data_IF_948776709542
#
_entry.id   IF_948776709542
#
_cell.length_a   1.000
_cell.length_b   1.000
_cell.length_c   1.000
_cell.angle_alpha   90.00
_cell.angle_beta   90.00
_cell.angle_gamma   90.00
#
_symmetry.space_group_name_H-M   'P 1'
#
loop_
_entity.id
_entity.type
_entity.pdbx_description
1 polymer ?
#
# COMPACT_ATOMS: atom_id res chain seq x y z
N UNK A 1 51.82 54.02 46.80
CA UNK A 1 51.72 52.55 45.92
C UNK A 1 51.38 52.61 44.49
N UNK A 2 52.23 52.40 43.70
CA UNK A 2 52.01 52.56 42.55
C UNK A 2 51.20 51.81 41.64
N UNK A 3 49.96 51.81 40.86
CA UNK A 3 48.99 50.44 39.83
C UNK A 3 49.31 51.08 38.84
N UNK A 4 49.57 50.09 38.00
CA UNK A 4 50.06 50.13 36.53
C UNK A 4 49.45 48.98 35.87
N UNK A 5 49.22 49.58 34.94
CA UNK A 5 47.23 49.76 33.78
C UNK A 5 48.64 48.73 33.01
N UNK A 6 48.12 47.51 32.45
CA UNK A 6 48.29 47.04 31.55
C UNK A 6 47.10 46.85 29.87
N UNK A 7 47.49 47.58 28.95
CA UNK A 7 46.80 47.72 27.58
C UNK A 7 47.08 46.90 27.26
N UNK A 8 46.01 45.74 27.10
CA UNK A 8 46.47 44.61 26.32
C UNK A 8 45.54 44.62 24.84
N UNK A 9 46.25 45.04 23.55
CA UNK A 9 46.07 45.66 22.35
C UNK A 9 45.07 44.63 22.06
N UNK A 10 43.88 44.03 21.64
CA UNK A 10 43.63 43.26 20.96
C UNK A 10 43.85 43.56 19.47
N UNK A 11 44.41 42.44 18.15
CA UNK A 11 44.83 42.76 17.26
C UNK A 11 43.55 41.86 16.49
N UNK A 12 42.57 42.19 16.08
CA UNK A 12 41.54 42.09 15.10
C UNK A 12 42.71 41.60 13.65
N UNK A 13 42.21 40.25 13.50
CA UNK A 13 42.26 39.79 12.62
C UNK A 13 41.39 39.41 11.62
N UNK A 14 41.45 40.48 10.42
CA UNK A 14 40.29 39.97 9.41
C UNK A 14 40.55 39.06 9.10
N UNK A 15 39.45 38.06 9.23
CA UNK A 15 39.48 36.54 8.05
C UNK A 15 38.74 37.25 7.13
N UNK A 16 39.04 37.30 5.62
CA UNK A 16 38.94 37.70 4.88
C UNK A 16 38.21 36.50 4.28
N UNK A 17 37.00 36.66 4.08
CA UNK A 17 35.95 35.13 3.37
C UNK A 17 36.69 35.05 2.23
N UNK A 18 37.17 33.92 2.00
CA UNK A 18 37.51 33.87 0.07
C UNK A 18 36.34 33.30 -0.18
N UNK A 19 35.92 34.00 -0.99
CA UNK A 19 34.89 33.61 -2.13
C UNK A 19 35.33 32.34 -2.69
N UNK A 20 33.95 31.15 -2.50
CA UNK A 20 34.48 30.11 -3.22
C UNK A 20 34.79 30.49 -5.20
N UNK A 21 36.26 29.77 -5.34
CA UNK A 21 36.48 30.04 -6.66
C UNK A 21 35.13 28.98 -7.14
N UNK A 22 35.03 29.26 -8.54
CA UNK A 22 33.52 28.40 -9.36
C UNK A 22 34.88 27.61 -9.97
N UNK A 23 35.50 26.28 -9.66
CA UNK A 23 35.92 25.31 -10.65
C UNK A 23 35.23 25.54 -11.99
N UNK A 24 35.89 25.81 -12.99
CA UNK A 24 34.98 25.15 -14.48
C UNK A 24 34.72 23.84 -14.17
N UNK A 25 33.43 23.62 -14.49
CA UNK A 25 32.73 22.12 -14.36
C UNK A 25 33.21 21.38 -16.10
N UNK A 26 34.06 20.39 -15.79
CA UNK A 26 34.24 19.86 -17.08
C UNK A 26 33.21 19.01 -17.32
N UNK A 27 33.10 18.94 -19.11
CA UNK A 27 31.69 17.97 -19.99
C UNK A 27 31.69 16.60 -19.00
N UNK A 28 32.83 16.00 -18.48
CA UNK A 28 33.13 14.94 -17.31
C UNK A 28 32.18 14.82 -16.08
N UNK A 29 32.43 16.02 -15.22
CA UNK A 29 31.53 16.21 -14.53
C UNK A 29 29.93 16.39 -14.92
N UNK A 30 29.61 17.25 -16.01
CA UNK A 30 28.24 17.39 -16.30
C UNK A 30 27.75 15.79 -16.28
N UNK A 31 28.08 15.53 -17.59
CA UNK A 31 27.95 13.96 -17.92
C UNK A 31 27.64 13.09 -16.59
N UNK A 32 28.46 13.45 -15.51
CA UNK A 32 28.28 12.46 -13.92
C UNK A 32 27.11 12.91 -13.73
N UNK A 33 27.07 14.30 -13.46
CA UNK A 33 25.59 15.31 -12.73
C UNK A 33 24.30 14.70 -13.03
N UNK A 34 24.40 14.58 -14.38
CA UNK A 34 22.81 14.44 -15.55
C UNK A 34 22.71 12.88 -15.14
N UNK A 35 23.66 12.34 -15.53
CA UNK A 35 23.76 10.65 -15.37
C UNK A 35 23.03 10.23 -13.74
N UNK A 36 23.77 10.74 -12.73
CA UNK A 36 23.09 10.73 -11.71
C UNK A 36 22.02 11.35 -11.04
N UNK A 37 21.76 12.68 -11.72
CA UNK A 37 20.76 13.17 -11.67
C UNK A 37 18.83 12.48 -12.40
N UNK A 38 19.66 11.79 -13.60
CA UNK A 38 18.70 11.14 -13.74
C UNK A 38 18.57 9.47 -13.06
N UNK A 39 19.26 9.23 -12.57
CA UNK A 39 18.84 7.66 -11.50
C UNK A 39 18.27 8.10 -10.43
N UNK A 40 18.45 9.02 -9.99
CA UNK A 40 17.96 9.67 -8.97
C UNK A 40 16.32 10.03 -9.02
N UNK A 41 16.21 10.57 -10.20
CA UNK A 41 14.66 11.14 -10.82
C UNK A 41 13.70 9.64 -11.12
N UNK A 42 14.44 8.80 -11.95
CA UNK A 42 13.76 7.17 -11.91
C UNK A 42 13.75 6.70 -10.78
N UNK A 43 14.27 6.89 -9.51
CA UNK A 43 14.57 5.78 -8.00
C UNK A 43 13.21 7.03 -7.31
N UNK A 44 13.15 8.23 -7.32
CA UNK A 44 12.32 8.54 -6.51
C UNK A 44 10.76 8.74 -7.49
N UNK A 45 10.73 8.47 -8.65
CA UNK A 45 9.93 8.42 -9.32
C UNK A 45 9.24 7.25 -9.23
N UNK A 46 10.09 6.27 -9.54
CA UNK A 46 9.76 5.19 -9.38
C UNK A 46 9.00 4.56 -8.01
N UNK A 47 10.04 4.64 -6.62
CA UNK A 47 9.26 4.71 -5.38
C UNK A 47 7.61 5.44 -5.42
N UNK A 48 7.75 6.44 -5.67
CA UNK A 48 6.41 7.50 -5.57
C UNK A 48 5.40 7.11 -6.24
N UNK A 49 5.78 6.80 -7.76
CA UNK A 49 4.46 5.56 -8.63
C UNK A 49 4.16 4.58 -8.11
N UNK A 50 5.16 3.76 -6.99
CA UNK A 50 4.94 2.13 -6.39
C UNK A 50 4.04 2.78 -5.13
N UNK A 51 4.40 3.54 -4.26
CA UNK A 51 3.65 3.81 -3.17
C UNK A 51 2.00 4.14 -3.48
N UNK A 52 2.13 5.30 -4.05
CA UNK A 52 0.54 5.81 -4.96
C UNK A 52 -0.26 4.60 -5.39
N UNK A 53 0.63 4.12 -5.92
CA UNK A 53 -0.48 2.57 -6.60
C UNK A 53 -0.41 1.75 -5.64
N UNK A 54 -0.03 1.54 -4.39
CA UNK A 54 -0.18 0.57 -3.46
C UNK A 54 -1.36 1.33 -2.50
N UNK A 55 -1.16 2.21 -2.35
CA UNK A 55 -2.15 2.77 -1.54
C UNK A 55 -3.74 3.28 -2.30
N UNK A 56 -3.48 3.24 -3.13
CA UNK A 56 -4.77 3.21 -4.08
C UNK A 56 -5.40 1.56 -4.27
N UNK A 57 -4.74 0.95 -4.68
CA UNK A 57 -5.04 -0.33 -4.41
C UNK A 57 -5.34 -1.10 -2.68
N UNK A 58 -4.77 -0.52 -2.11
CA UNK A 58 -5.00 -0.76 -0.34
C UNK A 58 -6.52 0.09 -0.45
N UNK A 59 -6.80 1.47 -0.52
CA UNK A 59 -8.26 2.20 -0.31
C UNK A 59 -9.41 1.49 -1.10
N UNK A 60 -8.86 0.66 -2.50
CA UNK A 60 -9.83 0.22 -3.20
C UNK A 60 -10.61 -1.25 -2.49
N UNK A 61 -9.84 -1.79 -2.16
CA UNK A 61 -10.20 -3.53 -1.41
C UNK A 61 -10.93 -3.11 0.06
N UNK A 62 -10.30 -1.67 0.32
CA UNK A 62 -11.36 -1.63 1.64
C UNK A 62 -13.11 -0.75 1.45
N UNK A 63 -13.04 -0.39 0.39
CA UNK A 63 -14.19 0.03 -0.33
C UNK A 63 -15.68 -0.84 -0.29
N UNK A 64 -16.36 -1.02 0.82
CA UNK A 64 -17.68 -1.67 1.00
C UNK A 64 -18.79 -1.33 -0.31
N UNK A 65 -18.56 0.03 -0.79
CA UNK A 65 -19.37 0.36 -1.68
C UNK A 65 -19.80 -0.45 -3.01
N UNK A 66 -18.58 -0.92 -3.14
CA UNK A 66 -18.05 -1.80 -4.46
C UNK A 66 -19.26 -3.05 -4.34
N UNK A 67 -19.95 -3.94 -3.29
CA UNK A 67 -20.35 -5.02 -2.87
C UNK A 67 -21.91 -4.20 -4.12
N UNK A 68 -22.49 -5.58 -4.43
CA UNK A 68 -23.60 -5.26 -4.86
C UNK A 68 -23.51 -4.03 -6.83
N UNK A 69 -22.71 -3.97 -6.93
CA UNK A 69 -22.37 -2.85 -7.84
C UNK A 69 -22.45 -3.50 -9.75
N UNK A 70 -22.90 -5.08 -9.58
CA UNK A 70 -23.31 -5.64 -11.09
C UNK A 70 -22.04 -7.00 -10.78
N UNK A 71 -20.98 -7.16 -10.37
CA UNK A 71 -19.89 -7.97 -10.77
C UNK A 71 -19.81 -8.43 -9.45
N UNK A 72 -19.56 -10.01 -9.75
CA UNK A 72 -19.32 -10.37 -8.56
C UNK A 72 -18.57 -10.62 -7.36
N UNK A 73 -18.28 -10.55 -6.41
CA UNK A 73 -17.72 -10.08 -5.26
C UNK A 73 -16.77 -10.99 -4.52
N UNK A 74 -15.81 -11.23 -3.61
CA UNK A 74 -15.17 -11.84 -2.98
C UNK A 74 -15.15 -11.28 -1.65
N UNK A 75 -15.80 -11.42 -0.70
CA UNK A 75 -15.34 -10.59 0.83
C UNK A 75 -15.04 -10.99 1.80
N UNK A 76 -14.00 -10.30 2.51
CA UNK A 76 -12.73 -10.99 3.12
C UNK A 76 -13.33 -10.15 4.62
N UNK A 77 -14.01 -10.92 5.55
CA UNK A 77 -14.38 -10.56 7.01
C UNK A 77 -12.89 -10.61 7.91
N UNK A 78 -12.18 -9.66 8.13
CA UNK A 78 -11.34 -9.34 8.23
C UNK A 78 -11.01 -8.32 9.97
N UNK A 79 -10.10 -9.06 10.68
CA UNK A 79 -9.52 -8.26 11.96
C UNK A 79 -7.52 -8.06 11.59
N UNK A 80 -7.38 -7.14 11.39
CA UNK A 80 -5.29 -6.55 11.10
C UNK A 80 -4.44 -7.16 12.03
N UNK A 81 -5.15 -7.07 13.28
CA UNK A 81 -4.91 -8.10 14.94
C UNK A 81 -4.85 -9.54 14.33
N UNK A 82 -5.64 -10.10 13.57
CA UNK A 82 -5.64 -11.83 13.93
C UNK A 82 -4.60 -12.32 12.82
N UNK A 83 -3.72 -13.33 13.09
CA UNK A 83 -2.75 -14.43 12.14
C UNK A 83 -3.31 -14.43 10.86
N UNK A 84 -4.28 -15.23 11.47
CA UNK A 84 -5.18 -16.46 11.05
C UNK A 84 -5.77 -15.57 9.41
N UNK A 85 -6.57 -14.03 10.12
CA UNK A 85 -6.98 -13.37 9.01
C UNK A 85 -6.10 -13.08 7.99
N UNK A 86 -4.40 -12.62 8.22
CA UNK A 86 -3.54 -12.18 7.10
C UNK A 86 -3.28 -13.46 6.69
N UNK A 87 -3.02 -14.55 7.05
CA UNK A 87 -2.61 -15.59 6.23
C UNK A 87 -3.92 -16.73 4.93
N UNK A 88 -5.37 -16.19 5.63
CA UNK A 88 -5.84 -16.11 4.28
C UNK A 88 -6.13 -15.20 3.26
N UNK A 89 -5.82 -14.06 3.49
CA UNK A 89 -6.19 -12.44 2.88
C UNK A 89 -4.69 -12.99 2.05
N UNK A 90 -3.34 -13.39 2.01
CA UNK A 90 -2.05 -14.08 1.26
C UNK A 90 -3.05 -15.21 0.58
N UNK A 91 -3.79 -16.20 1.09
CA UNK A 91 -3.48 -16.91 0.20
C UNK A 91 -4.86 -16.80 -0.56
N UNK A 92 -5.67 -15.94 -0.47
CA UNK A 92 -6.54 -15.23 -1.41
C UNK A 92 -6.56 -14.34 -2.19
N UNK A 93 -5.27 -13.54 -1.98
CA UNK A 93 -5.13 -12.74 -3.35
C UNK A 93 -4.15 -13.19 -3.98
N UNK A 94 -3.06 -14.28 -3.40
CA UNK A 94 -2.32 -15.60 -4.73
C UNK A 94 -3.58 -15.84 -5.28
N UNK A 95 -4.71 -16.73 -5.07
CA UNK A 95 -5.96 -17.68 -5.79
C UNK A 95 -6.39 -16.09 -6.67
N UNK A 96 -6.50 -15.05 -6.26
CA UNK A 96 -6.84 -14.09 -7.48
C UNK A 96 -6.16 -13.71 -8.41
N UNK A 97 -4.80 -13.64 -8.15
CA UNK A 97 -3.84 -12.95 -9.29
C UNK A 97 -3.61 -14.55 -10.19
N UNK A 98 -3.97 -15.72 -10.06
CA UNK A 98 -4.22 -16.70 -10.74
C UNK A 98 -5.58 -16.61 -12.16
N UNK A 99 -6.05 -15.72 -11.41
CA UNK A 99 -7.87 -15.47 -12.08
C UNK A 99 -7.66 -13.71 -12.75
N UNK A 100 -6.30 -13.27 -13.41
CA UNK A 100 -6.30 -12.09 -13.30
C UNK A 100 -7.36 -11.42 -14.28
N UNK A 101 -7.71 -12.37 -15.02
CA UNK A 101 -8.33 -11.73 -16.21
C UNK A 101 -9.75 -11.91 -16.16
N UNK A 102 -10.22 -12.22 -14.74
CA UNK A 102 -11.92 -12.70 -14.39
C UNK A 102 -12.39 -11.28 -13.68
N UNK A 103 -13.57 -11.42 -14.22
CA UNK A 103 -14.41 -9.99 -13.37
C UNK A 103 -14.66 -10.40 -12.17
N UNK A 104 -14.28 -10.10 -11.52
CA UNK A 104 -14.75 -10.19 -9.86
C UNK A 104 -13.80 -8.97 -8.92
N UNK A 105 -14.59 -8.42 -8.04
CA UNK A 105 -14.17 -7.90 -7.19
C UNK A 105 -13.46 -8.03 -5.79
N UNK A 106 -12.38 -8.42 -5.28
CA UNK A 106 -11.74 -8.34 -3.90
C UNK A 106 -12.55 -7.15 -3.24
N UNK A 107 -12.76 -7.47 -1.93
CA UNK A 107 -13.39 -6.45 -0.84
C UNK A 107 -12.83 -7.54 0.24
N UNK A 108 -12.43 -6.44 1.41
CA UNK A 108 -11.87 -6.54 2.70
C UNK A 108 -12.81 -5.77 4.24
N UNK A 109 -13.57 -6.31 4.47
CA UNK A 109 -14.81 -5.55 5.76
C UNK A 109 -13.66 -5.90 6.84
N UNK A 110 -12.96 -4.82 7.50
CA UNK A 110 -12.10 -4.61 8.18
C UNK A 110 -12.76 -4.42 10.15
N UNK A 111 -13.35 -5.51 10.40
CA UNK A 111 -14.27 -5.63 11.97
C UNK A 111 -13.59 -4.61 13.05
N UNK A 112 -12.80 -3.87 12.86
CA UNK A 112 -12.62 -3.08 13.66
C UNK A 112 -12.90 -1.13 13.62
N UNK A 113 -13.54 -1.14 12.18
CA UNK A 113 -14.97 -0.32 11.28
C UNK A 113 -16.42 -0.42 11.82
N UNK A 114 -16.87 0.29 12.05
CA UNK A 114 -18.23 0.19 11.99
C UNK A 114 -18.73 -0.03 11.09
N UNK A 115 -18.42 0.21 9.53
CA UNK A 115 -19.16 -0.75 8.75
C UNK A 115 -18.87 -2.35 8.31
N UNK A 116 -17.68 -2.36 8.67
CA UNK A 116 -17.48 -3.64 8.26
C UNK A 116 -17.80 -4.98 9.77
N UNK A 117 -18.01 -4.26 10.51
CA UNK A 117 -18.49 -4.63 12.14
C UNK A 117 -20.16 -5.19 11.55
N UNK A 118 -20.59 -4.14 11.28
CA UNK A 118 -22.10 -4.43 10.67
C UNK A 118 -22.73 -5.23 9.19
N UNK A 119 -21.22 -4.91 8.64
CA UNK A 119 -21.51 -6.20 7.23
C UNK A 119 -21.20 -7.73 8.40
N UNK A 120 -20.38 -7.85 8.77
CA UNK A 120 -19.87 -9.29 9.67
C UNK A 120 -21.00 -9.42 10.02
N UNK A 121 -21.91 -8.33 11.15
CA UNK A 121 -23.22 -8.48 11.78
C UNK A 121 -24.20 -9.24 11.02
N UNK A 122 -24.83 -8.43 10.19
CA UNK A 122 -25.68 -8.65 9.20
C UNK A 122 -25.76 -10.21 8.64
N UNK A 123 -24.39 -10.81 8.38
CA UNK A 123 -24.56 -12.23 8.06
C UNK A 123 -24.08 -13.41 8.47
N UNK A 124 -24.04 -12.68 10.30
CA UNK A 124 -23.68 -14.14 11.16
C UNK A 124 -22.87 -14.27 11.12
N UNK A 125 -21.35 -13.69 10.56
CA UNK A 125 -20.17 -13.94 10.24
C UNK A 125 -19.13 -13.73 11.56
N UNK A 126 -18.50 -14.03 11.57
CA UNK A 126 -16.82 -14.24 12.35
C UNK A 126 -15.71 -13.53 11.69
N UNK A 127 -14.70 -13.22 11.99
CA UNK A 127 -13.10 -13.10 10.95
C UNK A 127 -12.68 -14.34 10.71
N UNK A 128 -11.39 -14.45 10.10
CA UNK A 128 -11.47 -15.32 9.08
C UNK A 128 -12.85 -15.69 8.35
N UNK A 129 -13.33 -15.08 7.71
CA UNK A 129 -14.17 -15.18 6.56
C UNK A 129 -14.25 -15.07 5.58
N UNK A 130 -14.70 -15.88 4.25
CA UNK A 130 -14.74 -14.81 3.12
C UNK A 130 -16.37 -15.55 2.80
N UNK A 131 -16.61 -14.49 2.36
CA UNK A 131 -18.32 -14.26 1.68
C UNK A 131 -17.81 -13.98 0.11
N UNK A 132 -18.73 -15.26 -1.10
CA UNK A 132 -18.99 -15.36 -2.43
C UNK A 132 -20.51 -14.62 -2.38
N UNK A 133 -20.22 -13.50 -3.42
CA UNK A 133 -22.07 -12.92 -3.09
C UNK A 133 -21.67 -12.28 -4.56
N UNK A 134 -22.88 -12.15 -5.24
CA UNK A 134 -23.48 -12.30 -6.64
C UNK A 134 -23.14 -10.72 -6.72
N UNK A 135 -23.17 -10.09 -8.39
CA UNK A 135 -23.52 -9.01 -8.93
C UNK A 135 -24.42 -8.19 -7.74
N UNK A 136 -25.17 -8.47 -6.99
CA UNK A 136 -27.00 -7.78 -6.41
C UNK A 136 -26.33 -7.39 -5.17
N UNK A 137 -24.96 -8.69 -4.73
CA UNK A 137 -24.49 -8.21 -3.03
C UNK A 137 -25.03 -9.42 -1.99
N UNK A 138 -25.68 -10.88 -2.82
CA UNK A 138 -26.08 -11.90 -1.84
C UNK A 138 -25.54 -12.73 -2.26
N UNK A 139 -24.77 -12.94 -0.91
CA UNK A 139 -24.08 -14.40 -0.38
C UNK A 139 -24.99 -15.45 -1.24
N UNK A 140 -23.90 -15.93 -1.96
CA UNK A 140 -23.86 -17.64 -2.60
C UNK A 140 -23.27 -18.68 -1.61
N UNK A 141 -22.18 -18.27 -0.94
CA UNK A 141 -21.55 -19.07 -0.51
C UNK A 141 -20.57 -18.59 0.55
N UNK A 142 -20.44 -19.51 2.08
CA UNK A 142 -18.84 -19.03 2.90
C UNK A 142 -18.47 -19.61 3.11
N UNK A 143 -17.05 -19.72 3.17
CA UNK A 143 -16.39 -20.43 3.14
C UNK A 143 -15.16 -19.88 4.69
N UNK A 144 -15.15 -20.70 5.85
CA UNK A 144 -14.28 -19.87 7.22
C UNK A 144 -13.20 -20.79 7.25
N UNK A 145 -12.48 -19.99 7.80
CA UNK A 145 -11.27 -20.69 8.13
C UNK A 145 -9.91 -20.29 7.35
N UNK A 146 -8.49 -20.44 7.41
CA UNK A 146 -7.53 -20.22 6.34
C UNK A 146 -8.38 -21.78 4.98
N UNK A 147 -7.90 -21.58 4.15
CA UNK A 147 -8.30 -22.39 3.12
C UNK A 147 -6.53 -22.30 1.82
N UNK A 148 -6.33 -23.34 1.74
CA UNK A 148 -4.94 -23.17 0.62
C UNK A 148 -5.78 -21.94 -0.44
N UNK A 149 -4.42 -22.03 -1.36
CA UNK A 149 -4.74 -21.35 -2.39
C UNK A 149 -5.36 -21.84 -3.91
N UNK A 150 -5.30 -23.25 -3.78
CA UNK A 150 -5.94 -24.20 -4.93
C UNK A 150 -7.27 -24.38 -4.70
N UNK A 151 -7.95 -24.51 -3.17
CA UNK A 151 -9.20 -24.59 -2.59
C UNK A 151 -9.89 -23.37 -3.01
N UNK A 152 -9.14 -22.07 -2.42
CA UNK A 152 -9.56 -21.13 -3.02
C UNK A 152 -9.62 -20.55 -4.39
N UNK A 153 -8.99 -20.74 -5.39
CA UNK A 153 -9.14 -20.60 -6.52
C UNK A 153 -10.31 -21.45 -7.24
N UNK A 154 -10.04 -22.72 -7.16
CA UNK A 154 -11.44 -23.29 -7.63
C UNK A 154 -12.79 -23.29 -6.96
N UNK A 155 -12.98 -22.61 -5.86
CA UNK A 155 -14.00 -22.16 -5.48
C UNK A 155 -14.01 -20.78 -5.94
N UNK A 156 -13.16 -19.64 -6.31
CA UNK A 156 -13.32 -18.52 -7.10
C UNK A 156 -13.91 -18.56 -8.46
N UNK A 157 -13.72 -19.30 -9.06
CA UNK A 157 -13.65 -20.27 -10.43
C UNK A 157 -15.02 -20.44 -10.85
N UNK A 158 -15.40 -21.30 -10.03
CA UNK A 158 -16.97 -22.27 -9.72
C UNK A 158 -18.01 -20.85 -9.91
N UNK A 159 -17.75 -19.60 -8.54
CA UNK A 159 -18.34 -18.84 -8.01
C UNK A 159 -18.74 -17.65 -9.38
N UNK A 160 -17.23 -16.79 -10.21
CA UNK A 160 -17.25 -16.37 -11.12
C UNK A 160 -18.23 -16.92 -12.47
N UNK A 161 -18.07 -18.05 -12.73
CA UNK A 161 -19.08 -19.05 -13.80
C UNK A 161 -20.00 -18.64 -13.50
N UNK A 162 -20.98 -18.84 -12.34
CA UNK A 162 -22.08 -19.31 -11.68
C UNK A 162 -22.48 -17.67 -12.03
N UNK A 163 -21.90 -16.37 -12.10
CA UNK A 163 -22.07 -15.32 -11.81
C UNK A 163 -21.90 -14.20 -12.98
N UNK A 164 -21.38 -15.06 -14.00
CA UNK A 164 -21.12 -14.26 -15.39
C UNK A 164 -21.86 -14.19 -16.71
N UNK A 165 -22.98 -14.07 -15.77
CA UNK A 165 -24.48 -14.05 -17.30
C UNK A 165 -25.16 -12.38 -17.30
#
# INVERSE_FOLDING_TARGET
MKKQRHASKARRKSAKAAAPSATPMTRRDMLRLARNGAIGLAVVGGVGAYVVHSFRAHATEHDLTRIGKGTPSIVQIHDPQCALCRELQVETRAALEELSDADVTYVVANIRTSEGRALAARHGVSHVTLLLMDGRGRVQRVIQGVQSRAVLRDAFTAHIRANSS
#
